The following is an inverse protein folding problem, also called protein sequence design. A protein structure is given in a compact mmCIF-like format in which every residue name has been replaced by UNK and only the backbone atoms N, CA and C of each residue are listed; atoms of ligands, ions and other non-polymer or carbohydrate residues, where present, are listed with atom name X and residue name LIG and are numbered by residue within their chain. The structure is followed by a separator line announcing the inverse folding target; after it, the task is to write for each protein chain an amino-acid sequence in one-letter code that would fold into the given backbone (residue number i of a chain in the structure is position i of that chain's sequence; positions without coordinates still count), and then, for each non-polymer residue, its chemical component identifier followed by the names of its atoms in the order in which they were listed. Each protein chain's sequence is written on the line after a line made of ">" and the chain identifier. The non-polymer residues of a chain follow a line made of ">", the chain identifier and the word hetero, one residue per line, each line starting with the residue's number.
data_IF_838317953301
#
_entry.id   IF_838317953301
#
_cell.length_a   1.000
_cell.length_b   1.000
_cell.length_c   1.000
_cell.angle_alpha   90.00
_cell.angle_beta   90.00
_cell.angle_gamma   90.00
#
_symmetry.space_group_name_H-M   'P 1'
#
loop_
_entity.id
_entity.type
_entity.pdbx_description
1 polymer ?
#
# COMPACT_ATOMS: atom_id res chain seq x y z
N UNK A 1 -13.73 -10.51 -36.37
CA UNK A 1 -12.76 -11.52 -35.26
C UNK A 1 -12.20 -10.66 -33.76
N UNK A 2 -12.71 -11.07 -32.28
CA UNK A 2 -12.28 -10.51 -31.90
C UNK A 2 -10.68 -11.12 -31.73
N UNK A 3 -9.33 -10.77 -31.50
CA UNK A 3 -8.29 -11.35 -31.57
C UNK A 3 -8.45 -11.55 -29.97
N UNK A 4 -8.03 -12.91 -29.95
CA UNK A 4 -7.68 -13.24 -28.39
C UNK A 4 -6.56 -12.48 -27.99
N UNK A 5 -6.14 -11.21 -27.45
CA UNK A 5 -5.18 -11.11 -26.64
C UNK A 5 -4.42 -11.95 -25.53
N UNK A 6 -3.99 -12.75 -26.17
CA UNK A 6 -2.95 -14.04 -25.13
C UNK A 6 -2.22 -13.07 -24.78
N UNK A 7 -2.18 -12.49 -23.49
CA UNK A 7 -1.25 -12.21 -22.66
C UNK A 7 -0.12 -12.80 -22.57
N UNK A 8 1.49 -12.67 -22.87
CA UNK A 8 2.53 -13.81 -23.03
C UNK A 8 2.68 -14.30 -21.72
N UNK A 9 2.88 -15.42 -21.77
CA UNK A 9 3.23 -16.13 -20.09
C UNK A 9 4.15 -15.54 -19.56
N UNK A 10 5.31 -14.59 -19.88
CA UNK A 10 6.22 -13.85 -19.06
C UNK A 10 5.79 -12.61 -18.52
N UNK A 11 4.65 -12.11 -19.40
CA UNK A 11 3.64 -10.98 -18.21
C UNK A 11 2.60 -11.34 -17.59
N UNK A 12 2.56 -12.84 -17.56
CA UNK A 12 1.27 -13.73 -16.46
C UNK A 12 2.34 -13.52 -15.12
N UNK A 13 3.91 -14.49 -15.64
CA UNK A 13 4.36 -14.77 -14.43
C UNK A 13 4.94 -13.66 -13.39
N UNK A 14 5.35 -12.40 -14.64
CA UNK A 14 5.87 -10.74 -13.49
C UNK A 14 4.69 -10.64 -12.75
N UNK A 15 3.36 -10.74 -12.79
CA UNK A 15 1.94 -10.33 -11.98
C UNK A 15 2.18 -11.15 -10.66
N UNK A 16 2.31 -12.32 -11.23
CA UNK A 16 2.04 -13.20 -10.05
C UNK A 16 3.33 -13.20 -8.71
N UNK A 17 4.57 -12.74 -9.36
CA UNK A 17 5.72 -11.70 -9.14
C UNK A 17 5.54 -10.76 -8.15
N UNK A 18 4.45 -9.76 -8.86
CA UNK A 18 4.85 -8.66 -8.68
C UNK A 18 3.49 -8.41 -7.11
N UNK A 19 2.80 -9.40 -7.36
CA UNK A 19 1.77 -9.69 -6.20
C UNK A 19 2.02 -10.45 -4.92
N UNK A 20 3.09 -11.14 -4.96
CA UNK A 20 3.98 -12.43 -3.93
C UNK A 20 4.46 -11.29 -3.16
N UNK A 21 4.18 -9.86 -2.77
CA UNK A 21 4.78 -9.36 -1.26
C UNK A 21 3.34 -8.70 -0.76
N UNK A 22 2.48 -8.63 -1.41
CA UNK A 22 1.11 -8.23 -0.63
C UNK A 22 0.76 -9.38 -0.18
N UNK A 23 0.58 -10.57 -0.99
CA UNK A 23 -0.11 -11.80 -0.33
C UNK A 23 0.24 -12.72 0.78
N UNK A 24 1.72 -12.00 0.65
CA UNK A 24 2.29 -12.77 2.21
C UNK A 24 2.19 -12.01 3.72
N UNK A 25 2.06 -10.66 2.80
CA UNK A 25 1.50 -9.92 3.98
C UNK A 25 -0.07 -10.29 4.27
N UNK A 26 -1.04 -9.88 3.31
CA UNK A 26 -2.22 -10.76 3.51
C UNK A 26 -1.86 -11.98 4.64
N UNK A 27 -1.42 -12.68 4.01
CA UNK A 27 -1.30 -14.08 4.78
C UNK A 27 -0.76 -13.66 6.62
N UNK A 28 0.12 -12.72 6.77
CA UNK A 28 0.98 -12.67 7.33
C UNK A 28 -0.37 -11.99 8.92
N UNK A 29 -0.90 -11.07 8.38
CA UNK A 29 -2.30 -10.19 8.91
C UNK A 29 -3.35 -11.57 9.24
N UNK A 30 -3.71 -12.35 8.38
CA UNK A 30 -4.78 -13.41 8.07
C UNK A 30 -4.21 -14.51 9.63
N UNK A 31 -2.80 -14.87 9.48
CA UNK A 31 -2.11 -15.43 10.48
C UNK A 31 -2.42 -14.92 12.00
N UNK A 32 -2.04 -13.68 11.85
CA UNK A 32 -2.21 -12.64 13.55
C UNK A 32 -3.37 -12.81 13.88
N UNK A 33 -4.75 -12.60 12.66
CA UNK A 33 -5.80 -12.70 13.09
C UNK A 33 -7.07 -14.25 13.53
N UNK A 34 -6.00 -14.85 13.06
CA UNK A 34 -6.79 -16.50 13.28
C UNK A 34 -5.84 -17.47 14.50
N UNK A 35 -4.28 -17.04 14.33
CA UNK A 35 -4.00 -17.73 15.32
C UNK A 35 -2.44 -16.93 15.58
N UNK A 36 -2.73 -15.89 16.51
CA UNK A 36 -1.67 -15.21 17.03
C UNK A 36 -0.43 -15.38 17.75
N UNK A 37 -1.40 -16.82 18.09
CA UNK A 37 0.18 -17.44 19.50
C UNK A 37 1.34 -18.10 18.42
N UNK A 38 1.16 -18.52 17.13
CA UNK A 38 1.97 -19.03 16.51
C UNK A 38 3.26 -17.98 16.17
N UNK A 39 3.00 -16.77 15.31
CA UNK A 39 3.79 -15.71 15.32
C UNK A 39 4.46 -14.51 16.63
N UNK A 40 3.82 -15.31 17.83
CA UNK A 40 3.88 -14.56 19.29
C UNK A 40 2.92 -13.47 19.31
N UNK A 41 2.45 -12.69 20.79
CA UNK A 41 1.72 -12.06 20.27
C UNK A 41 2.31 -10.54 20.24
N UNK A 42 3.54 -10.07 19.78
CA UNK A 42 3.76 -9.01 19.47
C UNK A 42 3.72 -8.82 17.93
N UNK A 43 3.29 -10.24 17.48
CA UNK A 43 3.00 -9.73 15.68
C UNK A 43 1.64 -8.34 15.71
N UNK A 44 1.03 -8.59 16.77
CA UNK A 44 -0.13 -7.47 16.46
C UNK A 44 0.61 -6.49 16.61
N UNK A 45 1.13 -5.97 17.46
CA UNK A 45 1.83 -4.81 17.70
C UNK A 45 2.58 -4.57 16.13
N UNK A 46 3.23 -5.40 15.55
CA UNK A 46 3.72 -5.22 14.21
C UNK A 46 2.95 -4.83 13.37
N UNK A 47 1.68 -5.36 12.76
CA UNK A 47 1.05 -5.61 12.15
C UNK A 47 0.05 -3.86 11.91
N UNK A 48 0.12 -3.89 13.21
CA UNK A 48 -0.49 -2.58 13.26
C UNK A 48 -0.06 -1.77 13.00
N UNK A 49 1.63 -1.51 13.65
CA UNK A 49 2.41 -0.72 13.06
C UNK A 49 2.73 -0.25 11.26
N UNK A 50 2.41 -1.64 10.71
CA UNK A 50 2.50 -1.68 9.72
C UNK A 50 1.66 -1.10 8.62
N UNK A 51 0.37 -1.06 9.43
CA UNK A 51 -0.57 -0.35 8.87
C UNK A 51 -0.82 1.29 8.87
N UNK A 52 0.03 1.58 9.97
CA UNK A 52 -0.10 2.98 9.74
C UNK A 52 1.16 3.57 9.17
N UNK A 53 2.68 2.97 9.31
CA UNK A 53 3.71 3.00 8.24
C UNK A 53 3.09 2.96 6.72
N UNK A 54 1.94 2.26 6.36
CA UNK A 54 1.31 1.73 5.20
C UNK A 54 0.06 2.86 4.68
N UNK A 55 -0.08 3.48 6.14
CA UNK A 55 -0.98 5.08 5.87
C UNK A 55 -0.09 6.00 5.05
N UNK A 56 1.22 6.15 5.57
CA UNK A 56 1.89 7.14 5.54
C UNK A 56 2.48 7.17 3.71
N UNK A 57 2.94 5.94 3.63
CA UNK A 57 2.99 5.52 2.38
C UNK A 57 2.47 5.58 1.44
N UNK A 58 1.43 5.17 1.63
CA UNK A 58 0.18 5.91 0.61
C UNK A 58 -0.06 7.12 -0.01
N UNK A 59 0.60 8.16 0.85
CA UNK A 59 0.21 9.29 0.97
C UNK A 59 1.67 9.97 0.65
N UNK A 60 2.77 9.54 0.73
CA UNK A 60 3.94 10.29 0.27
C UNK A 60 3.48 9.66 -1.33
N UNK A 61 3.53 8.04 -1.79
CA UNK A 61 3.89 7.88 -2.93
C UNK A 61 2.54 8.98 -3.88
N UNK A 62 1.51 9.36 -3.59
CA UNK A 62 0.89 10.00 -4.01
C UNK A 62 1.31 11.75 -4.51
N UNK A 63 1.89 12.00 -3.66
CA UNK A 63 2.72 13.69 -3.38
C UNK A 63 3.72 13.60 -4.60
N UNK A 64 4.82 12.34 -3.86
CA UNK A 64 5.88 12.04 -4.89
C UNK A 64 5.97 11.51 -6.15
N UNK A 65 5.17 11.02 -6.36
CA UNK A 65 4.68 10.38 -7.55
C UNK A 65 4.39 11.70 -8.52
N UNK A 66 3.22 12.22 -8.14
CA UNK A 66 3.24 13.71 -9.14
C UNK A 66 4.41 14.29 -9.58
N UNK A 67 4.98 14.92 -8.85
CA UNK A 67 6.31 15.79 -9.16
C UNK A 67 7.20 14.60 -9.49
N UNK A 68 7.26 13.29 -9.51
CA UNK A 68 8.14 12.75 -9.64
C UNK A 68 7.90 11.81 -11.63
N UNK A 69 6.78 11.82 -11.65
CA UNK A 69 6.23 11.67 -12.87
C UNK A 69 6.16 12.69 -13.94
N UNK A 70 6.47 13.78 -13.59
CA UNK A 70 5.98 15.50 -14.16
C UNK A 70 7.11 15.59 -15.17
N UNK A 71 7.43 15.52 -16.01
CA UNK A 71 8.37 15.96 -17.60
C UNK A 71 8.72 17.10 -17.63
N UNK A 72 8.24 18.34 -17.16
CA UNK A 72 8.75 19.81 -16.92
C UNK A 72 9.75 20.01 -15.44
N UNK A 73 9.61 18.71 -14.75
CA UNK A 73 10.00 19.16 -13.30
C UNK A 73 11.71 18.83 -13.19
N UNK A 74 12.82 19.41 -13.47
CA UNK A 74 13.95 18.85 -13.40
C UNK A 74 14.70 18.51 -12.10
N UNK A 75 15.67 18.19 -12.42
CA UNK A 75 15.84 16.77 -11.31
C UNK A 75 16.57 17.20 -10.44
N UNK A 76 16.84 18.24 -9.58
CA UNK A 76 16.92 18.97 -8.70
C UNK A 76 15.86 19.48 -8.03
N UNK A 77 14.86 19.59 -8.51
CA UNK A 77 13.29 20.35 -7.94
C UNK A 77 12.37 18.83 -7.73
N UNK A 78 12.71 17.45 -8.49
CA UNK A 78 12.37 15.96 -8.11
C UNK A 78 13.13 15.86 -6.64
N UNK A 79 14.62 15.56 -6.70
CA UNK A 79 15.40 15.49 -5.81
C UNK A 79 14.69 16.03 -4.00
N UNK A 80 14.46 17.63 -4.42
CA UNK A 80 14.14 18.25 -3.08
C UNK A 80 12.79 17.85 -2.72
N UNK A 81 12.08 17.78 -3.69
CA UNK A 81 10.95 16.92 -3.39
C UNK A 81 10.61 15.75 -3.09
N UNK A 82 11.60 14.66 -2.90
CA UNK A 82 11.61 13.24 -2.22
C UNK A 82 12.17 13.64 -0.98
N UNK A 83 13.09 14.95 -0.76
CA UNK A 83 14.27 15.00 0.21
C UNK A 83 13.15 15.64 1.46
N UNK A 84 12.28 16.81 0.94
CA UNK A 84 11.05 17.55 1.89
C UNK A 84 10.00 16.46 2.37
N UNK A 85 9.53 15.76 1.82
CA UNK A 85 8.69 14.86 1.40
C UNK A 85 9.10 13.95 3.05
N UNK A 86 10.18 13.32 2.48
CA UNK A 86 11.53 12.62 3.26
C UNK A 86 11.34 12.87 4.49
N UNK A 87 11.83 14.25 5.16
CA UNK A 87 11.63 14.98 6.10
C UNK A 87 10.73 14.82 6.55
N UNK A 88 9.80 15.59 5.96
CA UNK A 88 8.47 15.68 7.17
C UNK A 88 7.87 13.67 7.81
N UNK A 89 8.07 13.10 6.57
CA UNK A 89 7.39 11.84 7.12
C UNK A 89 8.52 10.77 8.13
N UNK A 90 9.52 11.38 8.17
CA UNK A 90 10.60 10.72 8.77
C UNK A 90 9.89 10.57 10.06
N UNK A 91 9.69 12.13 10.70
CA UNK A 91 9.04 12.78 11.92
C UNK A 91 7.84 11.72 12.09
N UNK A 92 7.19 11.51 11.85
CA UNK A 92 6.23 10.29 12.37
C UNK A 92 6.65 8.77 12.46
N UNK A 93 7.44 8.57 11.13
CA UNK A 93 8.04 7.10 11.84
C UNK A 93 8.92 7.11 12.73
N UNK A 94 9.70 8.07 13.16
CA UNK A 94 10.75 7.99 13.96
C UNK A 94 9.87 8.13 15.27
N UNK A 95 8.98 9.09 15.58
CA UNK A 95 7.72 8.85 16.34
C UNK A 95 7.23 7.58 16.92
N UNK A 96 7.31 6.88 15.94
CA UNK A 96 6.65 5.48 16.01
C UNK A 96 7.50 4.30 16.33
N UNK A 97 8.56 4.25 15.41
CA UNK A 97 10.26 3.40 15.87
C UNK A 97 9.84 3.58 17.40
N UNK A 98 9.94 4.67 17.63
CA UNK A 98 10.78 4.81 19.29
C UNK A 98 9.05 4.42 20.31
N UNK A 99 7.97 4.89 19.45
CA UNK A 99 6.91 4.68 20.69
C UNK A 99 6.64 3.52 20.49
N UNK A 100 6.93 2.36 19.58
CA UNK A 100 6.69 0.75 19.08
C UNK A 100 7.95 -0.14 19.56
N UNK A 101 8.81 0.68 19.79
CA UNK A 101 10.67 -0.15 20.09
C UNK A 101 10.52 -0.64 19.34
N UNK A 102 10.57 -0.48 18.02
CA UNK A 102 10.71 -0.99 16.75
C UNK A 102 10.78 -0.61 15.49
N UNK A 103 12.54 -0.93 15.45
CA UNK A 103 13.50 0.28 14.59
C UNK A 103 13.73 -0.02 12.74
N UNK A 104 13.35 -1.09 12.40
CA UNK A 104 12.76 -1.55 11.52
C UNK A 104 11.72 -0.66 9.82
N UNK A 105 10.84 0.22 11.35
CA UNK A 105 10.14 0.94 10.12
C UNK A 105 11.42 2.19 9.12
N UNK A 106 12.01 2.57 10.12
CA UNK A 106 13.40 3.43 9.50
C UNK A 106 14.18 2.92 8.11
N UNK A 107 14.58 1.41 8.22
CA UNK A 107 15.16 1.13 7.24
C UNK A 107 14.18 0.59 6.10
N UNK A 108 12.71 0.23 6.37
CA UNK A 108 12.30 0.49 5.54
C UNK A 108 11.49 1.59 4.60
N UNK A 109 11.19 2.45 5.31
CA UNK A 109 11.52 4.26 4.79
C UNK A 109 12.27 4.53 4.04
N UNK A 110 13.87 4.36 4.43
CA UNK A 110 15.01 4.93 4.36
C UNK A 110 15.12 4.19 2.44
N UNK A 111 14.82 2.89 2.80
CA UNK A 111 15.09 2.27 1.34
C UNK A 111 13.83 2.44 0.26
N UNK A 112 12.78 2.86 0.41
CA UNK A 112 11.78 3.86 -0.44
C UNK A 112 12.17 4.61 -0.77
N UNK A 113 12.36 5.97 0.49
CA UNK A 113 13.26 7.19 0.06
C UNK A 113 14.22 6.87 -1.32
N UNK A 114 15.18 6.17 -1.02
CA UNK A 114 16.07 5.89 -2.08
C UNK A 114 15.64 5.13 -3.50
N UNK A 115 14.79 3.92 -3.14
CA UNK A 115 13.93 4.11 -4.72
C UNK A 115 13.38 5.16 -5.69
N UNK A 116 12.69 6.17 -4.17
CA UNK A 116 11.90 7.11 -5.13
C UNK A 116 12.81 8.06 -5.81
N UNK A 117 13.94 8.21 -4.72
CA UNK A 117 15.03 9.23 -5.25
C UNK A 117 15.93 9.02 -6.70
N UNK A 118 15.92 7.58 -6.89
CA UNK A 118 16.47 6.83 -8.35
C UNK A 118 15.97 7.04 -8.99
N UNK A 119 14.45 6.99 -8.65
CA UNK A 119 13.20 7.53 -10.14
C UNK A 119 13.66 8.57 -10.59
N UNK A 120 14.62 9.72 -10.06
CA UNK A 120 15.04 11.00 -10.45
C UNK A 120 16.04 11.35 -11.66
N UNK A 121 16.80 9.81 -11.77
CA UNK A 121 17.57 9.89 -12.62
C UNK A 121 16.95 8.76 -13.87
N UNK A 122 15.81 8.09 -13.61
CA UNK A 122 15.22 7.16 -14.50
C UNK A 122 14.60 7.89 -15.78
N UNK A 123 14.51 7.61 -16.99
CA UNK A 123 13.93 8.51 -18.26
C UNK A 123 12.60 8.01 -17.85
N UNK A 124 11.58 8.93 -17.74
CA UNK A 124 10.06 8.71 -17.81
C UNK A 124 9.55 7.74 -18.58
N UNK A 125 8.90 6.69 -17.32
CA UNK A 125 7.56 5.41 -17.97
C UNK A 125 6.83 5.72 -19.04
N UNK A 126 6.89 5.38 -20.49
CA UNK A 126 5.99 5.74 -21.56
C UNK A 126 4.35 5.50 -20.65
N UNK A 127 3.66 6.38 -21.09
CA UNK A 127 2.38 6.80 -20.95
C UNK A 127 1.51 5.99 -20.10
N UNK A 128 1.75 4.62 -20.97
CA UNK A 128 0.75 3.48 -20.37
C UNK A 128 0.98 2.83 -19.25
N UNK A 129 2.42 2.94 -18.61
CA UNK A 129 2.58 2.44 -17.76
C UNK A 129 2.79 3.49 -16.20
N UNK A 130 2.56 5.04 -17.01
CA UNK A 130 2.15 5.99 -16.09
C UNK A 130 0.39 5.70 -15.63
N UNK A 131 -0.22 5.49 -16.94
CA UNK A 131 -1.64 5.59 -16.42
C UNK A 131 -2.27 3.83 -15.24
N UNK A 132 -1.06 3.06 -15.67
CA UNK A 132 -0.99 1.63 -14.79
C UNK A 132 -0.77 1.96 -13.46
N UNK A 133 0.57 2.85 -12.82
CA UNK A 133 0.66 3.71 -11.61
C UNK A 133 0.17 4.54 -11.29
N UNK A 134 -0.79 4.51 -11.68
CA UNK A 134 -1.88 5.57 -10.91
C UNK A 134 -3.32 4.97 -10.62
N UNK A 135 -3.47 4.40 -11.80
CA UNK A 135 -4.70 3.38 -11.66
C UNK A 135 -4.74 2.24 -10.17
N UNK A 136 -3.12 1.67 -10.31
CA UNK A 136 -2.71 0.88 -9.25
C UNK A 136 -2.80 1.55 -7.49
N UNK A 137 -1.98 3.00 -7.63
CA UNK A 137 -2.24 4.06 -6.40
C UNK A 137 -4.04 4.18 -6.01
N UNK A 138 -4.85 4.49 -7.37
CA UNK A 138 -6.60 4.64 -7.32
C UNK A 138 -6.82 3.55 -5.82
N UNK A 139 -5.95 2.29 -6.80
CA UNK A 139 -7.33 1.10 -6.31
C UNK A 139 -6.67 0.84 -4.41
N UNK A 140 -5.39 1.04 -4.15
CA UNK A 140 -4.72 1.38 -3.04
C UNK A 140 -5.35 2.27 -2.18
N UNK A 141 -5.62 3.09 -2.94
CA UNK A 141 -6.37 3.99 -1.69
C UNK A 141 -7.82 3.60 -1.15
N UNK A 142 -8.52 3.50 -2.27
CA UNK A 142 -9.84 2.96 -2.31
C UNK A 142 -10.21 2.04 -0.94
N UNK A 143 -9.17 1.04 -1.40
CA UNK A 143 -9.44 -0.48 -0.61
C UNK A 143 -8.72 0.15 0.99
N UNK A 144 -7.86 1.10 1.02
CA UNK A 144 -7.56 1.54 2.48
C UNK A 144 -8.28 2.32 3.60
N UNK A 145 -9.04 3.41 2.31
CA UNK A 145 -10.74 3.70 2.78
C UNK A 145 -11.12 2.79 3.06
N UNK A 146 -11.86 2.09 2.23
CA UNK A 146 -13.06 0.89 2.54
C UNK A 146 -12.66 0.35 3.70
N UNK A 147 -11.41 -0.48 3.91
CA UNK A 147 -10.97 -1.26 4.72
C UNK A 147 -11.38 -0.38 6.49
N UNK A 148 -10.45 0.80 6.21
CA UNK A 148 -10.86 1.91 7.30
C UNK A 148 -12.09 1.33 7.40
N UNK A 149 -13.01 2.33 6.97
CA UNK A 149 -14.45 2.53 7.13
C UNK A 149 -15.20 1.16 7.54
N UNK A 150 -15.13 -0.04 7.00
CA UNK A 150 -15.67 -1.46 7.17
C UNK A 150 -15.16 -1.52 8.62
N UNK A 151 -14.39 -1.87 8.70
CA UNK A 151 -13.28 -2.27 10.12
C UNK A 151 -13.82 -1.13 11.24
N UNK A 152 -14.23 -0.36 11.05
CA UNK A 152 -14.82 1.23 12.13
C UNK A 152 -16.19 0.33 12.16
N UNK A 153 -17.07 0.59 11.36
CA UNK A 153 -18.50 0.29 11.07
C UNK A 153 -19.44 -1.33 11.65
N UNK A 154 -18.36 -2.47 11.14
CA UNK A 154 -18.61 -3.60 10.99
C UNK A 154 -17.84 -4.28 12.01
N UNK A 155 -18.66 -5.38 13.07
CA UNK A 155 -18.38 -5.96 14.01
C UNK A 155 -17.72 -7.41 13.40
N UNK A 156 -16.11 -6.54 13.79
CA UNK A 156 -15.28 -7.79 13.45
C UNK A 156 -14.92 -8.54 14.13
N UNK A 157 -15.12 -10.03 14.13
CA UNK A 157 -14.65 -10.66 14.78
C UNK A 157 -13.29 -10.98 15.78
N UNK A 158 -13.10 -11.12 16.73
CA UNK A 158 -11.50 -11.40 17.52
C UNK A 158 -10.83 -11.96 16.84
N UNK A 159 -11.14 -13.40 16.58
CA UNK A 159 -11.00 -14.98 16.21
C UNK A 159 -10.24 -15.39 17.07
N UNK A 160 -8.84 -15.63 16.90
CA UNK A 160 -7.33 -16.07 18.04
C UNK A 160 -7.43 -15.10 18.90
N UNK A 161 -7.58 -13.42 18.91
CA UNK A 161 -7.34 -12.70 19.76
C UNK A 161 -8.14 -13.12 20.81
N UNK A 162 -7.60 -13.33 21.55
CA UNK A 162 -8.14 -13.35 23.44
C UNK A 162 -7.75 -12.19 24.45
N UNK A 163 -8.52 -11.59 25.33
CA UNK A 163 -8.40 -10.69 26.25
C UNK A 163 -6.39 -11.00 26.44
N UNK A 164 -6.30 -12.24 27.11
CA UNK A 164 -5.08 -12.63 27.11
C UNK A 164 -4.11 -12.15 26.00
N UNK A 165 -3.99 -12.89 25.12
CA UNK A 165 -2.99 -12.09 23.74
C UNK A 165 -3.06 -11.35 23.72
N UNK A 166 -3.76 -10.27 23.60
CA UNK A 166 -4.05 -8.65 23.31
C UNK A 166 -3.42 -7.86 24.44
N UNK A 167 -3.43 -7.93 25.40
CA UNK A 167 -2.91 -8.08 26.93
C UNK A 167 -1.53 -8.23 26.72
N UNK A 168 -0.85 -8.99 26.28
CA UNK A 168 0.61 -9.75 26.63
C UNK A 168 1.18 -8.57 25.02
N UNK A 169 0.47 -8.58 23.86
CA UNK A 169 1.02 -7.60 23.09
C UNK A 169 1.41 -6.10 23.26
N UNK A 170 0.83 -5.98 24.19
CA UNK A 170 1.71 -4.35 25.04
C UNK A 170 1.46 -3.46 23.90
N UNK A 171 0.30 -3.32 24.05
CA UNK A 171 0.00 -2.21 22.52
C UNK A 171 -0.16 -1.03 23.20
N UNK A 172 1.40 -0.31 22.46
CA UNK A 172 1.34 1.36 23.38
C UNK A 172 0.31 2.33 22.76
N UNK A 173 -0.25 3.43 23.62
CA UNK A 173 -1.11 4.38 23.57
C UNK A 173 -2.68 4.18 23.36
N UNK A 174 -3.47 4.90 22.80
CA UNK A 174 -5.00 4.31 22.34
C UNK A 174 -5.32 4.83 21.59
N UNK A 175 -6.75 4.99 21.02
CA UNK A 175 -7.80 4.87 19.72
C UNK A 175 -8.09 3.09 19.42
N UNK A 176 -8.91 3.12 18.69
CA UNK A 176 -9.97 2.36 18.44
C UNK A 176 -8.66 1.22 18.07
N UNK A 177 -7.69 1.28 17.32
CA UNK A 177 -7.00 -0.10 17.46
C UNK A 177 -6.07 -0.55 17.97
N UNK A 178 -6.11 0.19 19.44
CA UNK A 178 -5.66 -0.31 20.95
C UNK A 178 -6.41 -0.95 21.32
N UNK A 179 -7.63 -0.78 21.31
CA UNK A 179 -8.81 -0.83 22.21
C UNK A 179 -9.35 -2.34 21.63
N UNK A 180 -9.48 -2.40 20.12
CA UNK A 180 -9.78 -3.39 18.97
C UNK A 180 -9.20 -3.61 18.28
N UNK A 181 -7.73 -4.20 18.41
CA UNK A 181 -7.03 -4.70 17.58
C UNK A 181 -7.20 -5.32 16.47
N UNK A 182 -8.03 -6.38 16.46
CA UNK A 182 -8.81 -7.17 15.73
C UNK A 182 -9.36 -6.52 14.28
N UNK A 183 -9.47 -5.25 14.17
CA UNK A 183 -10.27 -4.39 13.23
C UNK A 183 -8.87 -3.66 12.54
N UNK A 184 -8.05 -3.03 12.96
CA UNK A 184 -7.16 -2.92 12.06
C UNK A 184 -5.77 -4.30 11.40
N UNK A 185 -5.88 -5.41 12.20
CA UNK A 185 -5.41 -6.89 11.80
C UNK A 185 -6.40 -7.51 10.73
N UNK A 186 -7.47 -7.40 10.92
CA UNK A 186 -8.60 -8.10 10.11
C UNK A 186 -8.65 -6.38 8.45
N UNK A 187 -8.69 -5.39 8.56
CA UNK A 187 -7.83 -4.49 7.56
C UNK A 187 -7.16 -4.88 6.67
N UNK A 188 -5.77 -4.73 7.74
CA UNK A 188 -4.57 -5.83 6.63
C UNK A 188 -4.89 -6.39 5.82
N UNK A 189 -5.78 -8.37 6.45
CA UNK A 189 -5.76 -8.63 5.58
C UNK A 189 -6.72 -8.45 3.90
N UNK A 190 -7.85 -7.55 4.55
CA UNK A 190 -8.70 -6.97 4.00
C UNK A 190 -7.51 -6.10 2.67
N UNK A 191 -6.96 -5.16 3.11
CA UNK A 191 -6.05 -4.16 2.05
C UNK A 191 -4.70 -4.82 1.43
N UNK A 192 -4.23 -5.46 2.18
CA UNK A 192 -3.11 -6.34 0.95
C UNK A 192 -3.66 -7.29 0.37
N UNK A 193 -4.76 -8.57 0.30
CA UNK A 193 -5.69 -8.97 -0.04
C UNK A 193 -5.95 -8.48 -1.43
N UNK A 194 -6.62 -7.42 -1.53
CA UNK A 194 -6.90 -6.66 -2.33
C UNK A 194 -5.35 -6.26 -3.47
N UNK A 195 -4.39 -5.43 -2.95
CA UNK A 195 -3.47 -5.01 -3.36
C UNK A 195 -2.81 -6.43 -4.57
N UNK A 196 -2.79 -7.62 -3.19
CA UNK A 196 -2.45 -8.97 -4.23
C UNK A 196 -3.13 -9.17 -4.94
N UNK A 197 -4.78 -9.47 -5.78
CA UNK A 197 -5.54 -9.68 -6.59
C UNK A 197 -5.10 -8.83 -7.69
N UNK A 198 -5.38 -7.44 -7.16
CA UNK A 198 -5.50 -6.52 -8.21
C UNK A 198 -3.99 -6.70 -9.24
N UNK A 199 -2.85 -6.51 -8.61
CA UNK A 199 -1.40 -7.38 -9.15
C UNK A 199 -1.55 -8.43 -9.74
N UNK A 200 -1.79 -9.76 -9.33
CA UNK A 200 -2.23 -10.91 -9.86
C UNK A 200 -3.35 -10.70 -11.42
N UNK A 201 -4.06 -10.15 -11.11
CA UNK A 201 -5.08 -10.15 -12.06
C UNK A 201 -4.52 -8.98 -13.35
N UNK A 202 -3.72 -8.22 -13.13
CA UNK A 202 -3.59 -6.52 -13.74
C UNK A 202 -4.45 -5.80 -13.96
N UNK A 203 -5.18 -5.80 -13.01
CA UNK A 203 -6.63 -4.85 -13.00
C UNK A 203 -6.30 -3.33 -13.37
N UNK A 204 -7.21 -2.93 -14.72
CA UNK A 204 -6.96 -1.46 -14.68
C UNK A 204 -8.31 -0.59 -14.41
N UNK A 205 -8.19 0.50 -13.94
CA UNK A 205 -9.37 1.06 -14.11
C UNK A 205 -9.58 1.69 -14.95
N UNK A 206 -10.67 1.80 -15.74
CA UNK A 206 -10.66 2.57 -17.06
C UNK A 206 -10.80 3.47 -17.19
N UNK A 207 -10.35 4.59 -17.48
CA UNK A 207 -10.82 5.89 -17.27
C UNK A 207 -11.71 6.12 -18.41
N UNK A 208 -12.93 6.94 -17.88
CA UNK A 208 -13.96 7.16 -18.02
C UNK A 208 -13.40 8.93 -19.10
N UNK A 209 -12.82 8.35 -20.52
CA UNK A 209 -12.30 9.86 -20.74
C UNK A 209 -11.71 9.82 -22.73
N UNK A 210 -12.29 8.62 -23.00
CA UNK A 210 -12.23 7.37 -24.07
C UNK A 210 -13.09 7.89 -25.41
N UNK A 211 -14.21 8.28 -24.99
CA UNK A 211 -15.60 8.83 -26.00
C UNK A 211 -14.91 9.31 -26.77
N UNK A 212 -13.94 9.65 -27.51
CA UNK A 212 -13.44 10.52 -29.05
C UNK A 212 -15.43 10.89 -29.51
N UNK A 213 -15.62 12.82 -29.17
CA UNK A 213 -17.00 12.90 -29.96
C UNK A 213 -16.78 12.82 -31.27
N UNK A 214 -15.63 12.41 -31.66
CA UNK A 214 -15.76 13.02 -33.29
C UNK A 214 -14.78 12.90 -34.52
N UNK A 215 -15.34 11.65 -35.23
CA UNK A 215 -14.67 10.82 -36.58
C UNK A 215 -16.39 10.67 -37.01
N UNK A 216 -17.62 11.07 -36.29
CA UNK A 216 -18.51 10.63 -37.65
C UNK A 216 -19.25 12.08 -38.10
N UNK A 217 -18.14 13.44 -38.48
CA UNK A 217 -18.69 14.38 -39.39
C UNK A 217 -17.89 14.42 -40.10
N UNK A 218 -17.35 13.12 -41.27
CA UNK A 218 -17.12 13.41 -42.67
C UNK A 218 -17.40 12.61 -43.25
N UNK A 219 -18.81 12.41 -43.54
CA UNK A 219 -19.96 12.12 -44.93
C UNK A 219 -20.66 12.87 -45.12
#
# INVERSE_FOLDING_TARGET
>A
MPSTNTVPPTARLGRWIGALPDALTAGFFALVWIAPQLPGAGAIRTGMLMMMVEFVLLHASAMIGSIALNAASSRRKKLAAVGGFAAMYLLFIAAWTWQFRAWWPLLAFGWLVLGKAWLAFQPLPPEQRRQQMHSEWAVGVMAYLAGAFATVFLPIPRLGMTPSIVAEAALPGGGLWVSKPQTVIAFGVFYFGVLAVTKARGTRLRHAGSASPDQDRAR
#
